data_IF_559491174308
#
_entry.id   IF_559491174308
#
_cell.length_a   1.000
_cell.length_b   1.000
_cell.length_c   1.000
_cell.angle_alpha   90.00
_cell.angle_beta   90.00
_cell.angle_gamma   90.00
#
_symmetry.space_group_name_H-M   'P 1'
#
loop_
_entity.id
_entity.type
_entity.pdbx_description
1 polymer ?
#
# COMPACT_ATOMS: atom_id res chain seq x y z
N UNK A 1 13.07 14.30 6.63
CA UNK A 1 11.83 14.28 7.66
C UNK A 1 10.72 15.30 7.37
N UNK A 2 10.33 16.19 7.00
CA UNK A 2 9.97 17.60 6.97
C UNK A 2 8.60 16.63 6.02
N UNK A 3 9.34 15.95 4.94
CA UNK A 3 8.56 15.59 3.71
C UNK A 3 7.40 13.84 4.39
N UNK A 4 8.03 13.26 5.55
CA UNK A 4 7.53 12.42 5.89
C UNK A 4 6.35 12.59 7.34
N UNK A 5 6.89 13.66 7.52
CA UNK A 5 6.00 14.44 8.49
C UNK A 5 4.25 14.48 7.48
N UNK A 6 4.66 15.47 7.10
CA UNK A 6 3.42 15.81 5.70
C UNK A 6 2.51 14.60 5.07
N UNK A 7 3.42 13.68 4.92
CA UNK A 7 2.48 12.63 4.67
C UNK A 7 1.89 11.74 5.54
N UNK A 8 2.87 11.69 6.66
CA UNK A 8 1.52 10.73 7.51
C UNK A 8 0.36 11.97 8.56
N UNK A 9 0.83 13.25 8.04
CA UNK A 9 -0.64 13.71 8.85
C UNK A 9 -1.98 13.60 7.75
N UNK A 10 -1.65 13.94 6.55
CA UNK A 10 -2.38 13.91 5.03
C UNK A 10 -2.98 12.42 5.07
N UNK A 11 -2.47 11.27 5.67
CA UNK A 11 -3.09 9.93 5.87
C UNK A 11 -4.07 10.03 7.00
N UNK A 12 -3.64 10.60 8.40
CA UNK A 12 -4.34 10.62 9.50
C UNK A 12 -6.12 11.51 9.22
N UNK A 13 -5.44 12.60 8.17
CA UNK A 13 -7.15 13.01 7.99
C UNK A 13 -7.58 12.59 7.03
N UNK A 14 -6.68 11.56 5.79
CA UNK A 14 -7.61 10.72 5.31
C UNK A 14 -8.40 9.34 6.01
N UNK A 15 -8.28 9.30 7.22
CA UNK A 15 -8.57 8.32 8.22
C UNK A 15 -9.84 8.80 8.17
N UNK A 16 -9.36 9.96 9.48
CA UNK A 16 -11.01 11.02 10.03
C UNK A 16 -11.87 11.45 9.32
N UNK A 17 -11.71 11.74 7.94
CA UNK A 17 -12.23 11.56 6.77
C UNK A 17 -13.40 10.60 6.83
N UNK A 18 -12.63 9.32 6.34
CA UNK A 18 -13.76 7.95 6.18
C UNK A 18 -14.49 7.70 7.14
N UNK A 19 -13.76 7.54 8.66
CA UNK A 19 -14.99 7.35 9.71
C UNK A 19 -15.82 8.56 9.73
N UNK A 20 -15.80 9.64 9.17
CA UNK A 20 -16.98 10.70 9.53
C UNK A 20 -18.06 10.45 8.23
N UNK A 21 -17.28 9.89 7.61
CA UNK A 21 -18.50 10.18 6.11
C UNK A 21 -18.82 8.15 5.68
N UNK A 22 -18.33 7.46 6.87
CA UNK A 22 -18.58 6.01 6.06
C UNK A 22 -19.04 5.55 7.48
N UNK A 23 -20.38 5.25 7.77
CA UNK A 23 -20.88 4.49 9.08
C UNK A 23 -20.33 2.71 9.19
N UNK A 24 -19.98 1.94 9.99
CA UNK A 24 -19.67 0.64 10.61
C UNK A 24 -18.45 0.73 10.07
N UNK A 25 -17.48 1.10 9.45
CA UNK A 25 -16.08 1.21 9.49
C UNK A 25 -15.05 1.81 10.15
N UNK A 26 -13.91 1.15 10.46
CA UNK A 26 -12.89 1.82 10.81
C UNK A 26 -11.54 1.75 10.23
N UNK A 27 -11.71 3.34 10.12
CA UNK A 27 -10.58 2.97 8.60
C UNK A 27 -8.77 3.02 9.09
N UNK A 28 -8.69 2.97 10.16
CA UNK A 28 -7.70 2.27 10.67
C UNK A 28 -7.13 0.84 10.17
N UNK A 29 -8.06 -0.21 10.03
CA UNK A 29 -8.05 -1.34 10.06
C UNK A 29 -7.96 -1.87 8.62
N UNK A 30 -8.64 -0.66 7.52
CA UNK A 30 -8.47 -1.02 6.04
C UNK A 30 -7.32 -1.36 5.83
N UNK A 31 -7.28 -2.48 4.58
CA UNK A 31 -5.83 -2.15 3.97
C UNK A 31 -5.43 -1.13 3.64
N UNK A 32 -4.37 -0.74 2.98
CA UNK A 32 -3.92 0.65 2.38
C UNK A 32 -4.51 1.23 1.09
N UNK A 33 -4.78 -0.03 0.34
CA UNK A 33 -5.49 0.05 -1.01
C UNK A 33 -7.05 0.18 -0.75
N UNK A 34 -7.25 -0.15 0.53
CA UNK A 34 -8.98 0.40 0.48
C UNK A 34 -9.29 1.43 1.05
N UNK A 35 -8.09 2.01 1.91
CA UNK A 35 -8.23 2.98 2.57
C UNK A 35 -8.34 3.92 1.61
N UNK A 36 -7.19 3.92 0.47
CA UNK A 36 -7.05 4.47 -0.74
C UNK A 36 -8.32 4.77 -1.52
N UNK A 37 -8.59 3.79 -2.01
CA UNK A 37 -10.15 3.56 -2.82
C UNK A 37 -11.19 4.42 -2.19
N UNK A 38 -11.52 4.01 -1.10
CA UNK A 38 -12.67 5.12 -0.20
C UNK A 38 -12.23 6.18 -0.47
N UNK A 39 -11.36 7.01 -0.08
CA UNK A 39 -10.85 8.74 -0.24
C UNK A 39 -11.28 9.11 -1.39
N UNK A 40 -10.28 8.49 -2.54
CA UNK A 40 -10.77 8.42 -3.92
C UNK A 40 -12.09 8.95 -4.12
N UNK A 41 -12.88 7.62 -4.20
CA UNK A 41 -14.72 7.86 -3.90
C UNK A 41 -14.91 9.12 -3.70
N UNK A 42 -14.67 9.20 -2.29
CA UNK A 42 -15.60 10.32 -1.27
C UNK A 42 -14.79 11.82 -1.89
N UNK A 43 -13.42 12.11 -2.74
CA UNK A 43 -12.90 12.67 -3.09
C UNK A 43 -13.86 12.78 -4.46
N UNK A 44 -14.17 11.90 -5.19
CA UNK A 44 -14.56 12.38 -6.47
C UNK A 44 -16.06 12.89 -6.74
N UNK A 45 -16.76 11.92 -5.18
CA UNK A 45 -18.57 12.46 -4.71
C UNK A 45 -18.27 13.88 -4.51
N UNK A 46 -17.58 14.93 -3.71
CA UNK A 46 -17.64 15.86 -3.01
C UNK A 46 -17.07 16.89 -3.92
N UNK A 47 -15.82 16.93 -4.60
CA UNK A 47 -15.17 17.66 -4.53
C UNK A 47 -15.13 18.19 -6.65
N UNK A 48 -15.32 16.53 -7.37
CA UNK A 48 -15.19 16.71 -8.72
C UNK A 48 -14.49 15.26 -9.09
N UNK A 49 -14.44 15.11 -10.26
CA UNK A 49 -13.96 13.58 -10.98
C UNK A 49 -12.13 14.14 -11.50
N UNK A 50 -11.80 15.50 -11.44
CA UNK A 50 -10.62 15.97 -11.74
C UNK A 50 -9.59 16.77 -10.49
N UNK A 51 -8.58 16.42 -11.00
CA UNK A 51 -7.64 17.18 -10.13
C UNK A 51 -6.20 17.61 -11.14
N UNK A 52 -6.00 18.91 -10.98
CA UNK A 52 -4.47 19.52 -11.69
C UNK A 52 -3.69 19.22 -11.20
N UNK A 53 -2.29 18.37 -11.29
CA UNK A 53 -1.26 18.36 -10.99
C UNK A 53 0.03 18.73 -11.90
N UNK A 54 0.94 19.06 -10.67
CA UNK A 54 2.46 19.50 -11.88
C UNK A 54 3.21 18.59 -12.35
N UNK A 55 3.30 18.34 -13.95
CA UNK A 55 4.00 16.85 -14.61
C UNK A 55 5.17 17.59 -15.22
N UNK A 56 6.44 17.48 -14.75
CA UNK A 56 7.82 17.53 -16.01
C UNK A 56 7.88 16.81 -17.48
N UNK A 57 7.99 17.99 -18.58
CA UNK A 57 8.04 17.07 -19.46
C UNK A 57 9.77 16.66 -19.78
N UNK A 58 9.87 15.03 -19.80
CA UNK A 58 10.65 14.81 -20.31
C UNK A 58 11.73 14.79 -21.49
N UNK A 59 10.98 15.43 -22.23
CA UNK A 59 11.74 16.38 -23.55
C UNK A 59 12.46 17.53 -23.27
N UNK A 60 12.15 18.62 -22.56
CA UNK A 60 12.40 19.66 -22.12
C UNK A 60 12.29 20.56 -20.88
N UNK A 61 12.05 19.18 -19.73
CA UNK A 61 11.98 19.56 -18.49
C UNK A 61 10.99 21.33 -18.39
N UNK A 62 10.23 21.12 -18.83
CA UNK A 62 8.67 21.92 -18.80
C UNK A 62 8.01 21.60 -17.41
N UNK A 63 7.35 22.15 -16.43
CA UNK A 63 6.64 22.23 -15.72
C UNK A 63 4.85 22.21 -16.31
N UNK A 64 4.33 21.52 -16.45
CA UNK A 64 3.04 21.37 -17.27
C UNK A 64 1.73 20.89 -16.37
N UNK A 65 0.69 21.82 -16.43
CA UNK A 65 -0.76 21.76 -15.81
C UNK A 65 -1.16 20.76 -16.32
N UNK A 66 -1.15 19.53 -15.65
CA UNK A 66 -1.73 18.62 -16.23
C UNK A 66 -3.29 18.28 -15.64
N UNK A 67 -4.40 18.00 -16.41
CA UNK A 67 -5.64 17.74 -15.56
C UNK A 67 -5.63 16.31 -15.65
N UNK A 68 -5.71 15.25 -14.36
CA UNK A 68 -5.88 13.96 -14.53
C UNK A 68 -7.41 13.65 -14.10
N UNK A 69 -7.88 12.47 -14.88
CA UNK A 69 -9.37 11.83 -14.50
C UNK A 69 -9.37 11.05 -13.36
N UNK A 70 -9.94 11.21 -12.22
CA UNK A 70 -9.77 10.21 -10.87
C UNK A 70 -10.91 9.22 -11.31
N UNK A 71 -11.73 9.47 -12.24
CA UNK A 71 -12.49 8.15 -12.33
C UNK A 71 -12.38 7.28 -13.03
N UNK A 72 -11.26 7.31 -13.62
CA UNK A 72 -10.35 6.71 -14.70
C UNK A 72 -9.36 5.98 -14.05
N UNK A 73 -9.42 5.77 -12.15
CA UNK A 73 -8.74 5.23 -11.81
C UNK A 73 -9.13 3.67 -11.92
N UNK A 74 -7.83 2.44 -12.22
CA UNK A 74 -8.29 1.58 -11.91
C UNK A 74 -7.65 0.63 -10.55
N UNK A 75 -8.33 -0.52 -10.49
CA UNK A 75 -7.61 -1.29 -9.45
C UNK A 75 -6.49 -2.09 -10.62
N UNK A 76 -5.06 -1.95 -10.12
CA UNK A 76 -4.21 -3.01 -11.25
C UNK A 76 -4.14 -4.32 -10.22
N UNK A 77 -5.03 -5.24 -10.96
CA UNK A 77 -4.41 -6.60 -10.24
C UNK A 77 -2.68 -7.30 -10.25
N UNK A 78 -2.42 -7.55 -9.22
CA UNK A 78 -1.05 -8.01 -9.50
C UNK A 78 -1.12 -8.96 -10.84
N UNK A 79 0.82 -9.32 -11.43
CA UNK A 79 0.66 -10.38 -12.33
C UNK A 79 0.53 -11.98 -11.67
N UNK A 80 0.99 -11.72 -10.66
CA UNK A 80 0.93 -13.13 -10.19
C UNK A 80 -0.08 -13.08 -8.71
N UNK A 81 -1.63 -13.32 -8.85
CA UNK A 81 -2.30 -13.91 -7.33
C UNK A 81 -1.65 -14.51 -6.32
N UNK A 82 -1.19 -14.41 -4.97
CA UNK A 82 -0.68 -15.12 -3.91
C UNK A 82 -1.91 -15.00 -3.65
N UNK A 83 -2.51 -16.39 -2.71
CA UNK A 83 -3.11 -16.77 -2.04
C UNK A 83 -3.09 -16.20 -0.30
N UNK A 84 -3.91 -15.60 0.51
CA UNK A 84 -2.96 -14.86 1.82
C UNK A 84 -2.41 -16.54 2.54
N UNK A 85 -3.27 -17.53 2.21
CA UNK A 85 -2.42 -18.64 2.87
C UNK A 85 -0.88 -18.86 2.11
N UNK A 86 0.14 -18.19 2.75
CA UNK A 86 1.85 -18.79 2.23
C UNK A 86 2.16 -19.98 2.65
N UNK A 87 2.60 -21.02 1.89
CA UNK A 87 3.20 -22.84 2.30
C UNK A 87 4.71 -21.94 2.50
N UNK A 88 5.15 -22.07 3.66
CA UNK A 88 6.69 -22.12 4.04
C UNK A 88 7.37 -23.16 3.64
N UNK A 89 6.77 -24.20 4.52
CA UNK A 89 7.28 -26.11 4.28
C UNK A 89 6.00 -27.18 3.85
N UNK A 90 6.43 -28.07 3.98
CA UNK A 90 5.79 -29.04 3.46
C UNK A 90 4.24 -29.00 4.68
N UNK A 91 4.85 -28.70 6.38
CA UNK A 91 3.70 -28.81 7.24
C UNK A 91 3.51 -27.46 7.62
N UNK A 92 4.31 -26.18 7.29
CA UNK A 92 3.61 -25.00 8.04
C UNK A 92 3.59 -24.02 7.13
N UNK A 93 2.12 -23.65 6.96
CA UNK A 93 1.72 -22.26 5.99
C UNK A 93 1.20 -21.06 6.97
N UNK A 94 1.70 -19.71 6.58
CA UNK A 94 1.00 -18.53 7.50
C UNK A 94 -0.04 -17.69 6.72
N UNK A 95 -0.88 -17.68 6.90
CA UNK A 95 -2.04 -16.71 6.73
C UNK A 95 -1.69 -15.37 6.87
N UNK A 96 -1.46 -14.50 6.17
CA UNK A 96 -1.10 -12.84 6.16
C UNK A 96 -1.91 -12.27 5.20
N UNK A 97 -2.44 -11.45 6.49
CA UNK A 97 -3.39 -9.95 5.53
C UNK A 97 -2.43 -9.31 5.18
N UNK A 98 -2.73 -7.86 4.32
CA UNK A 98 -2.43 -6.80 4.10
C UNK A 98 -1.99 -5.99 4.78
N UNK A 99 -0.72 -5.25 4.38
CA UNK A 99 -0.91 -4.10 5.74
C UNK A 99 -1.34 -2.89 6.09
N UNK A 100 -2.58 -2.56 7.28
CA UNK A 100 -3.05 -1.37 7.35
C UNK A 100 -2.09 -0.36 7.28
N UNK A 101 -2.61 0.68 7.26
CA UNK A 101 -2.07 1.95 7.45
C UNK A 101 -1.21 2.05 8.94
N UNK A 102 -2.14 1.86 9.72
CA UNK A 102 -1.52 2.05 11.29
C UNK A 102 -0.31 0.99 11.59
N UNK A 103 -0.88 0.03 10.65
CA UNK A 103 0.52 -1.00 10.79
C UNK A 103 1.81 -0.35 10.06
N UNK A 104 2.08 0.44 9.12
CA UNK A 104 3.25 0.62 8.30
C UNK A 104 3.78 1.67 8.87
N UNK A 105 2.62 2.87 9.81
CA UNK A 105 2.88 3.78 10.45
C UNK A 105 3.33 3.82 11.98
N UNK A 106 3.65 2.43 12.11
CA UNK A 106 3.89 1.68 13.61
C UNK A 106 5.43 1.56 13.63
N UNK A 107 5.84 1.21 12.42
CA UNK A 107 6.87 0.79 12.27
C UNK A 107 7.84 2.46 11.97
N UNK A 108 8.94 2.63 11.99
CA UNK A 108 9.95 3.27 11.70
C UNK A 108 10.78 3.13 10.54
N UNK A 109 10.14 3.10 9.24
CA UNK A 109 10.06 3.29 7.82
C UNK A 109 11.81 3.89 7.19
N UNK A 110 12.32 4.75 8.49
CA UNK A 110 13.30 5.60 7.76
C UNK A 110 14.16 4.31 7.03
N UNK A 111 14.55 3.17 8.39
CA UNK A 111 15.49 2.03 7.63
C UNK A 111 15.22 1.27 7.08
N UNK A 112 14.14 1.05 5.99
CA UNK A 112 13.19 0.05 5.46
C UNK A 112 14.04 -0.82 4.42
N UNK A 113 15.57 -0.77 4.19
CA UNK A 113 16.10 -1.81 3.78
C UNK A 113 16.96 -3.17 5.51
N UNK A 114 16.67 -2.33 6.53
CA UNK A 114 16.90 -3.10 7.83
C UNK A 114 15.36 -4.61 7.41
N UNK A 115 16.23 -5.73 7.40
CA UNK A 115 15.70 -7.18 7.87
C UNK A 115 14.57 -6.73 8.95
N UNK A 116 15.13 -6.42 9.93
CA UNK A 116 14.35 -6.11 11.27
C UNK A 116 12.77 -5.64 11.03
N UNK A 117 13.10 -4.28 10.10
CA UNK A 117 11.97 -3.53 10.26
C UNK A 117 11.00 -3.89 9.24
N UNK A 118 11.32 -4.99 8.33
CA UNK A 118 10.71 -6.15 7.33
C UNK A 118 9.65 -6.95 7.96
N UNK A 119 10.85 -7.78 9.05
CA UNK A 119 10.25 -8.91 9.95
C UNK A 119 9.15 -7.97 10.82
N UNK A 120 9.48 -6.71 11.43
CA UNK A 120 8.55 -6.09 12.52
C UNK A 120 7.00 -5.94 11.70
N UNK A 121 6.65 -5.45 10.19
CA UNK A 121 5.66 -5.03 9.46
C UNK A 121 5.05 -6.77 9.35
N UNK A 122 5.96 -7.69 8.52
CA UNK A 122 5.58 -9.08 8.81
C UNK A 122 4.67 -9.49 9.65
N UNK A 123 5.44 -9.51 11.20
CA UNK A 123 5.00 -10.24 12.17
C UNK A 123 3.76 -9.50 12.83
N UNK A 124 3.56 -8.27 12.18
CA UNK A 124 1.96 -7.34 12.46
C UNK A 124 0.71 -8.16 11.73
N UNK A 125 1.37 -8.81 10.07
CA UNK A 125 0.74 -9.21 9.12
C UNK A 125 0.22 -10.66 9.41
N UNK A 126 0.49 -11.10 10.32
CA UNK A 126 0.41 -12.54 10.57
C UNK A 126 -1.02 -12.88 11.12
N UNK A 127 -1.87 -13.33 10.93
CA UNK A 127 -2.87 -13.45 11.39
C UNK A 127 -2.86 -14.96 12.04
N UNK A 128 -2.41 -15.92 11.41
CA UNK A 128 -2.59 -17.02 11.76
C UNK A 128 -1.13 -18.13 11.41
N UNK A 129 -0.68 -18.80 12.24
CA UNK A 129 0.41 -20.20 11.84
C UNK A 129 0.00 -21.43 11.56
N UNK A 130 -0.53 -21.86 10.63
CA UNK A 130 -0.71 -23.60 10.72
C UNK A 130 0.12 -24.28 10.61
N UNK A 131 0.34 -25.11 11.41
CA UNK A 131 1.01 -26.33 11.42
C UNK A 131 0.82 -27.81 11.33
N UNK A 132 0.23 -28.31 10.00
CA UNK A 132 -0.29 -29.73 10.04
C UNK A 132 -1.74 -29.30 10.05
N UNK A 133 -2.59 -29.91 10.98
CA UNK A 133 -4.10 -29.58 10.95
C UNK A 133 -4.34 -28.73 11.87
N UNK A 134 -3.05 -27.95 12.63
CA UNK A 134 -3.37 -27.43 14.35
C UNK A 134 -3.17 -25.75 13.47
N UNK A 135 -4.02 -25.00 14.43
CA UNK A 135 -4.20 -23.50 13.59
C UNK A 135 -3.66 -22.82 14.84
N UNK A 136 -2.53 -22.33 14.89
CA UNK A 136 -2.79 -20.58 15.77
C UNK A 136 -2.27 -19.79 15.70
N UNK A 137 -3.36 -19.17 16.42
CA UNK A 137 -3.82 -17.50 15.75
C UNK A 137 -2.70 -16.73 16.61
N UNK A 138 -2.90 -15.07 15.80
CA UNK A 138 -2.04 -14.49 16.03
C UNK A 138 -2.17 -14.07 17.95
N UNK A 139 -3.05 -14.15 18.37
CA UNK A 139 -3.01 -13.96 20.01
C UNK A 139 -2.26 -15.20 20.89
N UNK A 140 -2.01 -16.26 20.47
CA UNK A 140 -1.53 -17.18 20.88
C UNK A 140 0.30 -16.98 21.05
N UNK A 141 0.74 -16.32 20.09
CA UNK A 141 2.17 -15.48 20.19
C UNK A 141 2.05 -14.20 20.82
N UNK A 142 3.59 -14.19 21.43
CA UNK A 142 4.13 -12.85 21.25
C UNK A 142 4.57 -12.26 20.29
N UNK A 143 4.91 -11.04 20.42
CA UNK A 143 6.07 -9.80 19.43
C UNK A 143 6.87 -10.56 19.25
N UNK A 144 7.49 -10.73 20.13
CA UNK A 144 8.98 -11.69 20.31
C UNK A 144 9.16 -12.57 20.02
N UNK A 145 8.08 -13.68 20.54
CA UNK A 145 7.78 -15.08 19.22
C UNK A 145 7.51 -15.14 17.79
N UNK A 146 7.17 -14.69 17.64
CA UNK A 146 6.54 -14.17 16.22
C UNK A 146 8.25 -13.56 15.36
N UNK A 147 8.82 -12.59 16.03
CA UNK A 147 10.38 -11.94 15.40
C UNK A 147 11.17 -13.31 15.24
N UNK A 148 11.36 -14.06 16.24
CA UNK A 148 12.29 -15.09 16.56
C UNK A 148 11.76 -15.82 15.80
N UNK A 149 10.54 -16.66 15.55
CA UNK A 149 10.03 -17.63 14.33
C UNK A 149 10.74 -17.22 12.66
N UNK A 150 10.61 -15.52 12.50
CA UNK A 150 11.04 -14.83 11.51
C UNK A 150 12.62 -14.63 11.24
N UNK A 151 12.89 -14.43 12.39
CA UNK A 151 14.49 -14.67 11.61
C UNK A 151 14.90 -16.02 12.19
N UNK A 152 14.23 -16.86 12.56
CA UNK A 152 14.81 -18.21 12.22
C UNK A 152 14.32 -19.18 10.71
N UNK A 153 13.88 -18.40 9.85
CA UNK A 153 13.48 -19.17 8.56
C UNK A 153 14.37 -18.45 7.37
N UNK A 154 15.09 -19.69 6.57
CA UNK A 154 16.02 -20.08 5.66
C UNK A 154 15.05 -18.74 4.56
N UNK A 155 16.59 -17.62 3.82
CA UNK A 155 16.07 -17.20 2.93
C UNK A 155 14.88 -17.72 1.93
N UNK A 156 14.64 -18.87 1.72
CA UNK A 156 13.78 -19.40 0.40
C UNK A 156 12.45 -18.95 0.96
N UNK A 157 12.69 -19.37 2.26
CA UNK A 157 11.09 -19.38 3.07
C UNK A 157 10.66 -17.58 3.35
N UNK A 158 11.55 -16.98 3.35
CA UNK A 158 11.50 -15.22 3.85
C UNK A 158 10.86 -15.16 2.16
N UNK A 159 11.40 -14.94 1.26
CA UNK A 159 11.21 -14.85 -0.54
C UNK A 159 9.87 -15.02 -0.44
N UNK A 160 8.91 -16.29 -0.05
CA UNK A 160 7.05 -16.77 -0.37
C UNK A 160 7.05 -15.48 0.79
N UNK A 161 7.14 -14.93 1.58
CA UNK A 161 6.31 -14.28 2.57
C UNK A 161 6.48 -12.50 1.71
N UNK A 162 7.95 -12.41 1.47
CA UNK A 162 7.95 -11.45 0.73
C UNK A 162 6.85 -11.25 -0.78
N UNK A 163 7.40 -12.73 -1.70
CA UNK A 163 6.10 -12.32 -2.93
C UNK A 163 5.21 -11.99 -2.67
N UNK A 164 3.96 -12.22 -1.31
CA UNK A 164 2.85 -12.03 -0.70
C UNK A 164 2.93 -10.42 -1.06
N UNK A 165 3.56 -9.21 -0.34
CA UNK A 165 3.51 -7.81 -0.29
C UNK A 165 4.04 -7.68 -1.59
N UNK A 166 4.93 -8.03 -2.09
CA UNK A 166 5.12 -7.57 -3.43
C UNK A 166 3.64 -7.40 -4.37
N UNK A 167 2.96 -8.18 -4.68
CA UNK A 167 2.18 -9.18 -5.16
C UNK A 167 0.71 -8.50 -5.14
N UNK A 168 0.50 -7.31 -4.55
CA UNK A 168 -0.46 -6.41 -3.85
C UNK A 168 -1.09 -5.40 -4.61
N UNK A 169 -2.41 -5.42 -4.56
CA UNK A 169 -3.42 -4.90 -5.30
C UNK A 169 -2.55 -3.28 -5.47
N UNK A 170 -2.95 -1.94 -6.52
CA UNK A 170 -2.56 -0.66 -6.46
C UNK A 170 -3.55 0.18 -7.25
N UNK A 171 -3.77 1.18 -6.81
CA UNK A 171 -4.49 2.38 -7.59
C UNK A 171 -3.67 2.40 -8.76
N UNK A 172 -3.95 2.83 -9.98
CA UNK A 172 -3.26 3.16 -10.62
C UNK A 172 -4.28 4.48 -12.13
N UNK A 173 -3.14 5.34 -12.34
CA UNK A 173 -4.02 5.95 -13.48
C UNK A 173 -2.96 6.12 -14.51
N UNK A 174 -3.28 5.91 -15.65
CA UNK A 174 -2.93 6.39 -16.92
C UNK A 174 -3.16 7.57 -17.59
N UNK A 175 -2.31 8.23 -18.62
CA UNK A 175 -2.72 9.10 -19.22
C UNK A 175 -1.22 9.33 -20.25
N UNK A 176 -1.76 10.78 -21.24
CA UNK A 176 -0.75 11.60 -21.68
C UNK A 176 -1.31 12.62 -22.11
N UNK A 177 -0.22 14.10 -22.02
CA UNK A 177 -0.59 15.06 -22.26
C UNK A 177 0.40 15.76 -23.19
N UNK A 178 0.53 17.20 -23.93
CA UNK A 178 1.11 17.23 -24.63
C UNK A 178 2.02 18.43 -23.96
N UNK A 179 3.13 18.28 -24.05
CA UNK A 179 3.90 19.81 -24.05
C UNK A 179 3.41 20.82 -24.32
N UNK A 180 2.98 22.06 -23.36
CA UNK A 180 2.83 23.31 -23.38
C UNK A 180 4.20 23.82 -24.72
N UNK A 181 5.32 23.89 -23.78
CA UNK A 181 6.69 24.39 -24.39
C UNK A 181 7.19 23.56 -25.87
N UNK A 182 7.10 22.66 -26.14
CA UNK A 182 7.76 21.72 -27.13
C UNK A 182 7.11 20.90 -28.06
N UNK A 183 5.71 21.24 -27.59
CA UNK A 183 4.51 20.07 -28.61
C UNK A 183 4.76 18.27 -28.25
N UNK A 184 6.23 18.20 -27.36
CA UNK A 184 5.85 16.42 -27.41
C UNK A 184 4.56 16.12 -26.55
N UNK A 185 4.46 15.15 -26.87
CA UNK A 185 3.83 14.25 -26.04
C UNK A 185 4.10 13.00 -25.13
N UNK A 186 3.85 13.62 -23.80
CA UNK A 186 4.41 12.34 -22.12
C UNK A 186 3.34 11.80 -22.22
N UNK A 187 3.64 10.95 -21.89
CA UNK A 187 2.67 9.47 -21.21
C UNK A 187 2.92 9.55 -19.71
N UNK A 188 2.50 9.56 -18.80
CA UNK A 188 2.53 9.50 -17.71
C UNK A 188 1.93 8.11 -16.55
N UNK A 189 1.98 7.47 -16.06
CA UNK A 189 1.51 6.51 -14.78
C UNK A 189 1.49 7.00 -13.40
N UNK A 190 0.64 7.11 -12.97
CA UNK A 190 0.43 7.59 -11.46
C UNK A 190 0.12 6.29 -10.53
N UNK A 191 0.73 6.14 -9.24
CA UNK A 191 0.42 4.70 -8.60
C UNK A 191 0.26 5.50 -7.13
N UNK A 192 -0.63 4.72 -6.52
CA UNK A 192 -1.23 5.11 -5.45
C UNK A 192 -1.31 7.01 -5.32
N UNK A 193 -2.51 6.98 -4.37
CA UNK A 193 -3.63 7.94 -4.42
C UNK A 193 -2.30 9.05 -3.82
N UNK A 194 -1.23 9.18 -3.42
CA UNK A 194 -0.34 10.30 -2.72
C UNK A 194 0.37 11.29 -4.09
N UNK A 195 0.38 10.08 -5.18
CA UNK A 195 1.02 10.68 -6.38
C UNK A 195 -0.29 11.12 -7.43
N UNK A 196 -1.80 11.43 -6.97
CA UNK A 196 -2.61 11.89 -7.51
C UNK A 196 -2.76 13.34 -7.12
N UNK A 197 -2.62 14.01 -6.41
CA UNK A 197 -2.94 15.21 -5.61
C UNK A 197 -1.73 16.02 -6.44
N UNK A 198 -0.94 15.57 -6.46
CA UNK A 198 0.61 16.17 -6.52
C UNK A 198 1.62 16.62 -4.87
#
# INVERSE_FOLDING_TARGET
AQESENANEQISEMIRLINICCDDIDANELATIDLEYLFLQLRIKSVGETADIQMECEHCNELNKVTVQLDQTIVEEPEKVIDNVVKITDTISIDLKTPSYQIVNSVNLENSEDPKVIFEVVSKCINSIIDGDEIHTRDDFSDKELMSFLDSMSMDMFEKIQAFFVNVKKLKINGSYDCEKCGENNSYELMGIGNFFG
#
